data_IF_398035226670
#
_entry.id   IF_398035226670
#
_cell.length_a   1.000
_cell.length_b   1.000
_cell.length_c   1.000
_cell.angle_alpha   90.00
_cell.angle_beta   90.00
_cell.angle_gamma   90.00
#
_symmetry.space_group_name_H-M   'P 1'
#
loop_
_entity.id
_entity.type
_entity.pdbx_description
1 polymer ?
#
# COMPACT_ATOMS: atom_id res chain seq x y z
N UNK A 1 -27.26 17.54 -5.26
CA UNK A 1 -26.49 18.62 -5.43
C UNK A 1 -25.32 18.17 -6.12
N UNK A 2 -25.36 18.48 -7.25
CA UNK A 2 -23.95 17.96 -8.02
C UNK A 2 -22.53 18.41 -8.14
N UNK A 3 -21.38 17.82 -7.55
CA UNK A 3 -19.86 18.02 -7.17
C UNK A 3 -19.42 18.43 -8.55
N UNK A 4 -19.34 19.93 -9.01
CA UNK A 4 -18.31 20.04 -9.85
C UNK A 4 -17.16 20.52 -9.27
N UNK A 5 -16.33 19.20 -9.25
CA UNK A 5 -15.51 18.55 -9.24
C UNK A 5 -14.66 19.13 -10.43
N UNK A 6 -13.93 19.91 -10.99
CA UNK A 6 -13.43 20.40 -12.04
C UNK A 6 -12.38 19.09 -12.89
N UNK A 7 -12.66 18.35 -13.53
CA UNK A 7 -12.19 17.36 -14.48
C UNK A 7 -10.72 17.90 -14.94
N UNK A 8 -9.37 18.20 -14.60
CA UNK A 8 -8.86 17.97 -16.19
C UNK A 8 -8.26 16.77 -16.20
N UNK A 9 -9.40 16.47 -17.28
CA UNK A 9 -8.99 15.07 -18.02
C UNK A 9 -8.53 15.99 -19.31
N UNK A 10 -6.91 15.50 -19.47
CA UNK A 10 -6.44 16.02 -20.49
C UNK A 10 -7.19 15.00 -22.36
N UNK A 11 -8.46 15.57 -22.43
CA UNK A 11 -9.19 14.43 -23.51
C UNK A 11 -8.80 14.18 -25.11
N UNK A 12 -7.15 14.66 -25.14
CA UNK A 12 -6.65 14.23 -26.21
C UNK A 12 -6.11 13.01 -26.61
N UNK A 13 -5.65 12.11 -25.40
CA UNK A 13 -5.33 10.64 -25.22
C UNK A 13 -6.43 9.36 -25.81
N UNK A 14 -6.30 9.63 -27.07
CA UNK A 14 -6.94 8.21 -27.92
C UNK A 14 -6.14 6.87 -27.21
N UNK A 15 -7.00 5.94 -26.73
CA UNK A 15 -5.75 4.45 -26.89
C UNK A 15 -6.23 3.78 -27.46
N UNK A 16 -5.18 3.48 -28.12
CA UNK A 16 -5.05 2.05 -28.94
C UNK A 16 -5.81 0.88 -28.33
N UNK A 17 -6.90 0.37 -28.41
CA UNK A 17 -7.73 -0.80 -27.69
C UNK A 17 -7.03 -1.73 -28.56
N UNK A 18 -7.01 -1.42 -29.69
CA UNK A 18 -6.05 -2.67 -30.61
C UNK A 18 -4.98 -3.26 -30.04
N UNK A 19 -4.28 -2.86 -29.39
CA UNK A 19 -2.84 -2.83 -28.76
C UNK A 19 -3.35 -3.78 -27.47
N UNK A 20 -4.49 -3.14 -26.51
CA UNK A 20 -4.35 -3.87 -25.45
C UNK A 20 -4.99 -4.81 -25.68
N UNK A 21 -5.95 -5.43 -26.50
CA UNK A 21 -6.19 -6.53 -26.81
C UNK A 21 -5.17 -7.52 -27.15
N UNK A 22 -4.38 -7.57 -28.07
CA UNK A 22 -3.07 -7.45 -28.71
C UNK A 22 -1.97 -8.16 -27.56
N UNK A 23 -1.83 -7.33 -26.60
CA UNK A 23 -0.87 -7.37 -25.11
C UNK A 23 -1.96 -8.92 -24.14
N UNK A 24 -3.24 -8.86 -24.61
CA UNK A 24 -3.53 -9.81 -23.06
C UNK A 24 -3.26 -11.14 -23.84
N UNK A 25 -3.31 -11.55 -24.82
CA UNK A 25 -3.18 -13.02 -25.57
C UNK A 25 -1.80 -13.64 -24.95
N UNK A 26 -1.17 -13.49 -23.54
CA UNK A 26 -0.04 -14.57 -23.04
C UNK A 26 -0.79 -15.81 -22.32
N UNK A 27 -2.10 -15.58 -22.12
CA UNK A 27 -2.72 -16.74 -21.34
C UNK A 27 -3.98 -16.65 -21.50
N UNK A 28 -4.89 -17.85 -21.71
CA UNK A 28 -6.55 -17.98 -21.86
C UNK A 28 -6.68 -17.46 -20.73
N UNK A 29 -6.45 -17.37 -19.81
CA UNK A 29 -7.48 -17.30 -18.51
C UNK A 29 -7.54 -15.56 -18.47
N UNK A 30 -6.60 -15.17 -18.94
CA UNK A 30 -6.80 -13.20 -19.30
C UNK A 30 -7.55 -12.98 -20.35
N UNK A 31 -8.65 -12.56 -19.84
CA UNK A 31 -9.15 -12.30 -21.22
C UNK A 31 -9.87 -10.71 -21.22
N UNK A 32 -9.62 -10.24 -22.53
CA UNK A 32 -10.36 -9.10 -22.72
C UNK A 32 -12.12 -9.00 -22.57
N UNK A 33 -12.33 -8.48 -21.40
CA UNK A 33 -14.01 -8.39 -21.43
C UNK A 33 -14.39 -6.87 -22.10
N UNK A 34 -15.96 -6.58 -22.49
CA UNK A 34 -16.18 -5.40 -22.94
C UNK A 34 -16.44 -4.40 -21.65
N UNK A 35 -16.54 -4.62 -20.80
CA UNK A 35 -15.91 -3.86 -19.69
C UNK A 35 -14.84 -3.22 -19.34
N UNK A 36 -13.71 -4.59 -19.55
CA UNK A 36 -12.56 -4.03 -19.46
C UNK A 36 -12.27 -2.68 -20.53
N UNK A 37 -12.77 -3.38 -21.61
CA UNK A 37 -12.10 -1.96 -22.73
C UNK A 37 -13.37 -0.49 -22.43
N UNK A 38 -14.63 -0.83 -21.91
CA UNK A 38 -15.30 0.20 -21.29
C UNK A 38 -14.75 1.24 -20.37
N UNK A 39 -13.89 0.64 -19.48
CA UNK A 39 -13.07 0.99 -18.69
C UNK A 39 -11.36 1.93 -18.56
N UNK A 40 -10.97 1.32 -20.12
CA UNK A 40 -9.94 1.88 -20.31
C UNK A 40 -10.48 3.30 -21.83
N UNK A 41 -11.37 2.74 -22.28
CA UNK A 41 -12.45 4.06 -23.06
C UNK A 41 -12.27 4.94 -21.82
N UNK A 42 -12.92 4.72 -20.88
CA UNK A 42 -13.50 5.67 -19.81
C UNK A 42 -11.97 6.41 -19.03
N UNK A 43 -11.27 5.75 -18.71
CA UNK A 43 -10.31 6.15 -17.73
C UNK A 43 -9.00 6.25 -17.94
N UNK A 44 -8.65 5.29 -19.05
CA UNK A 44 -7.44 5.16 -19.70
C UNK A 44 -6.73 6.40 -20.01
N UNK A 45 -4.81 6.54 -19.55
CA UNK A 45 -4.65 7.72 -19.81
C UNK A 45 -4.95 8.85 -18.87
N UNK A 46 -5.88 9.22 -18.68
CA UNK A 46 -6.48 10.14 -17.53
C UNK A 46 -5.76 10.38 -15.93
N UNK A 47 -5.66 11.42 -15.70
CA UNK A 47 -4.78 11.71 -14.31
C UNK A 47 -6.11 12.17 -13.37
N UNK A 48 -6.29 11.75 -12.37
CA UNK A 48 -7.52 11.97 -11.39
C UNK A 48 -6.86 12.60 -10.35
N UNK A 49 -6.94 14.59 -10.14
CA UNK A 49 -6.01 14.83 -8.46
C UNK A 49 -7.60 14.99 -7.59
N UNK A 50 -7.51 14.23 -6.72
CA UNK A 50 -8.83 14.84 -5.65
C UNK A 50 -8.33 15.84 -4.83
N UNK A 51 -8.97 17.23 -5.35
CA UNK A 51 -8.55 18.39 -4.72
C UNK A 51 -9.06 18.16 -3.34
N UNK A 52 -9.76 17.44 -2.60
CA UNK A 52 -10.02 17.47 -1.01
C UNK A 52 -8.33 16.75 -0.07
N UNK A 53 -7.98 15.90 -0.74
CA UNK A 53 -6.71 15.34 0.05
C UNK A 53 -5.16 15.39 -1.01
N UNK A 54 -5.50 16.21 -2.18
CA UNK A 54 -4.23 16.18 -3.10
C UNK A 54 -3.80 14.59 -3.85
N UNK A 55 -4.47 13.92 -3.23
CA UNK A 55 -4.03 12.52 -3.98
C UNK A 55 -4.66 12.71 -5.43
N UNK A 56 -3.66 12.21 -6.20
CA UNK A 56 -2.89 11.98 -7.96
C UNK A 56 -3.45 10.79 -7.75
N UNK A 57 -4.54 10.18 -8.76
CA UNK A 57 -4.60 8.94 -9.44
C UNK A 57 -4.56 9.22 -10.87
N UNK A 58 -3.04 8.21 -11.50
CA UNK A 58 -2.84 7.89 -13.00
C UNK A 58 -3.69 6.64 -13.36
N UNK A 59 -4.17 6.68 -13.83
CA UNK A 59 -4.92 5.52 -15.09
C UNK A 59 -3.46 5.21 -16.31
N UNK A 60 -2.66 5.05 -16.02
CA UNK A 60 -2.19 4.70 -17.25
C UNK A 60 -2.48 3.08 -18.28
N UNK A 61 -2.78 3.97 -19.60
CA UNK A 61 -1.28 3.83 -20.62
C UNK A 61 -1.64 2.07 -20.76
N UNK A 62 -0.24 1.32 -19.98
CA UNK A 62 0.09 -0.03 -20.04
C UNK A 62 1.04 -0.32 -19.21
N UNK A 63 1.99 -1.66 -18.92
CA UNK A 63 2.85 -2.53 -18.38
C UNK A 63 3.44 -1.91 -17.08
N UNK A 64 4.77 -3.68 -17.04
CA UNK A 64 3.98 -4.59 -16.94
C UNK A 64 3.69 -5.45 -15.71
N UNK A 65 1.89 -6.18 -16.14
CA UNK A 65 1.74 -6.71 -15.28
C UNK A 65 1.95 -7.84 -14.49
N UNK A 66 2.16 -7.77 -13.79
CA UNK A 66 3.14 -9.18 -12.67
C UNK A 66 2.11 -10.39 -12.79
N UNK A 67 2.27 -11.17 -13.86
CA UNK A 67 1.37 -12.34 -14.50
C UNK A 67 1.23 -13.33 -13.23
N UNK A 68 2.36 -13.25 -12.77
CA UNK A 68 1.99 -14.52 -11.59
C UNK A 68 1.47 -13.84 -10.85
N UNK A 69 1.24 -12.63 -10.01
CA UNK A 69 -0.05 -12.27 -9.28
C UNK A 69 -1.10 -11.99 -9.71
N UNK A 70 -1.63 -11.88 -10.99
CA UNK A 70 -2.76 -12.20 -11.45
C UNK A 70 -3.30 -14.03 -11.94
N UNK A 71 -2.26 -14.62 -11.36
CA UNK A 71 -2.54 -16.19 -11.57
C UNK A 71 -2.51 -16.47 -10.71
N UNK A 72 -2.11 -15.73 -9.72
CA UNK A 72 -2.32 -16.09 -8.02
C UNK A 72 -4.00 -15.51 -7.58
N UNK A 73 -4.14 -14.41 -8.16
CA UNK A 73 -5.84 -14.18 -7.44
C UNK A 73 -6.53 -14.69 -8.68
N UNK A 74 -6.39 -15.13 -9.64
CA UNK A 74 -7.38 -16.03 -10.80
C UNK A 74 -7.21 -17.16 -10.22
N UNK A 75 -6.58 -17.86 -9.38
CA UNK A 75 -6.58 -19.22 -8.67
C UNK A 75 -6.85 -19.10 -7.49
N UNK A 76 -6.92 -18.18 -7.11
CA UNK A 76 -7.65 -17.86 -5.11
C UNK A 76 -9.30 -17.69 -5.76
N UNK A 77 -9.75 -16.80 -6.48
CA UNK A 77 -11.09 -15.93 -6.79
C UNK A 77 -11.45 -17.43 -7.39
N UNK A 78 -11.08 -17.93 -8.08
CA UNK A 78 -11.44 -19.42 -9.48
C UNK A 78 -12.47 -18.67 -10.38
N UNK A 79 -12.08 -17.32 -10.85
CA UNK A 79 -12.80 -16.40 -11.60
C UNK A 79 -11.91 -15.35 -12.91
N UNK A 80 -12.62 -15.46 -13.92
CA UNK A 80 -11.27 -14.97 -15.02
C UNK A 80 -11.38 -13.20 -14.66
N UNK A 81 -10.07 -12.66 -14.93
CA UNK A 81 -9.86 -11.13 -14.57
C UNK A 81 -9.06 -10.90 -15.56
N UNK A 82 -9.50 -9.44 -15.91
CA UNK A 82 -8.75 -8.32 -17.17
C UNK A 82 -8.43 -7.18 -16.26
N UNK A 83 -6.51 -7.37 -16.38
CA UNK A 83 -5.77 -6.14 -16.10
C UNK A 83 -6.62 -4.74 -16.96
N UNK A 84 -6.64 -3.92 -16.06
CA UNK A 84 -7.51 -2.61 -16.65
C UNK A 84 -6.70 -1.21 -16.45
N UNK A 85 -5.77 -1.09 -15.74
CA UNK A 85 -4.82 -0.33 -15.19
C UNK A 85 -3.83 -0.25 -13.68
N UNK A 86 -3.66 0.70 -13.70
CA UNK A 86 -3.19 1.18 -12.18
C UNK A 86 -3.67 2.15 -11.67
N UNK A 87 -3.82 2.28 -9.85
CA UNK A 87 -4.10 3.25 -9.35
C UNK A 87 -2.67 3.95 -8.70
N UNK A 88 -2.14 5.19 -9.14
CA UNK A 88 -0.92 5.39 -8.47
C UNK A 88 -1.88 6.41 -7.75
N UNK A 89 -1.22 6.35 -6.33
CA UNK A 89 -1.75 7.13 -5.32
C UNK A 89 -0.44 8.08 -4.63
N UNK A 90 -0.25 8.95 -3.96
CA UNK A 90 0.56 9.70 -3.34
C UNK A 90 1.07 9.06 -1.99
N UNK A 91 -0.16 8.79 -1.28
CA UNK A 91 -0.56 8.30 0.02
C UNK A 91 -0.33 6.54 -0.10
N UNK A 92 -1.04 5.85 -1.03
CA UNK A 92 -1.43 4.37 -1.29
C UNK A 92 -0.26 3.33 -2.38
N UNK A 93 0.84 4.18 -2.94
CA UNK A 93 1.20 3.95 -3.70
C UNK A 93 0.77 3.10 -5.12
N UNK A 94 1.41 2.56 -5.90
CA UNK A 94 0.91 1.71 -7.07
C UNK A 94 0.05 0.59 -6.76
N UNK A 95 -1.47 0.81 -7.20
CA UNK A 95 -1.90 -0.81 -7.75
C UNK A 95 -2.59 -0.90 -8.22
N UNK A 96 -2.74 -2.27 -9.10
CA UNK A 96 -3.01 -3.17 -10.11
C UNK A 96 -4.49 -3.20 -10.03
N UNK A 97 -5.46 -2.63 -11.04
CA UNK A 97 -6.48 -2.68 -10.95
C UNK A 97 -7.26 -4.21 -11.90
N UNK A 98 -7.94 -5.00 -11.87
CA UNK A 98 -8.50 -5.74 -12.35
C UNK A 98 -9.83 -5.61 -11.84
N UNK A 99 -10.63 -6.21 -13.33
CA UNK A 99 -12.02 -6.62 -13.43
C UNK A 99 -12.09 -7.79 -14.02
N UNK A 100 -13.53 -8.48 -13.01
CA UNK A 100 -13.76 -9.59 -13.57
C UNK A 100 -15.15 -10.01 -14.43
N UNK A 101 -14.92 -10.71 -14.87
CA UNK A 101 -16.88 -10.96 -15.94
C UNK A 101 -17.82 -10.84 -15.28
N UNK A 102 -18.20 -10.46 -14.24
CA UNK A 102 -19.60 -9.91 -13.60
C UNK A 102 -19.15 -8.35 -13.57
N UNK A 103 -17.79 -7.45 -14.09
CA UNK A 103 -17.69 -6.14 -13.97
C UNK A 103 -17.55 -5.71 -12.86
N UNK A 104 -16.90 -6.60 -11.79
CA UNK A 104 -16.62 -5.76 -10.18
C UNK A 104 -14.98 -5.69 -10.05
N UNK A 105 -14.63 -5.00 -9.87
CA UNK A 105 -13.12 -4.23 -9.88
C UNK A 105 -12.76 -5.05 -8.55
N UNK A 106 -11.36 -4.83 -8.45
CA UNK A 106 -10.58 -5.29 -7.70
C UNK A 106 -9.05 -4.57 -7.40
N UNK A 107 -8.50 -4.58 -6.29
CA UNK A 107 -7.27 -4.28 -6.73
C UNK A 107 -6.40 -5.64 -5.81
N UNK A 108 -5.73 -5.86 -7.02
CA UNK A 108 -5.21 -7.27 -7.37
C UNK A 108 -3.85 -7.39 -6.32
N UNK A 109 -3.07 -6.72 -5.14
CA UNK A 109 -2.41 -6.56 -4.55
C UNK A 109 -2.61 -7.19 -2.97
N UNK A 110 -4.06 -7.03 -2.88
CA UNK A 110 -4.89 -6.95 -1.62
C UNK A 110 -6.13 -8.12 -1.74
N UNK A 111 -6.83 -8.60 -3.01
CA UNK A 111 -7.44 -9.66 -3.70
C UNK A 111 -8.62 -8.91 -2.92
N UNK A 112 -8.58 -7.43 -3.03
CA UNK A 112 -9.92 -6.88 -2.32
C UNK A 112 -10.86 -6.41 -3.17
N UNK A 113 -12.10 -6.41 -2.75
CA UNK A 113 -13.34 -6.00 -4.08
C UNK A 113 -13.21 -4.54 -3.99
N UNK A 114 -13.21 -3.35 -4.83
CA UNK A 114 -13.21 -2.17 -4.14
C UNK A 114 -14.70 -1.65 -4.89
N UNK A 115 -14.97 -2.10 -6.10
CA UNK A 115 -16.38 -1.77 -6.82
C UNK A 115 -17.14 -3.30 -7.28
N UNK A 116 -18.70 -3.14 -7.17
CA UNK A 116 -19.29 -4.01 -8.56
C UNK A 116 -19.49 -3.64 -9.62
N UNK A 117 -19.28 -2.01 -10.32
CA UNK A 117 -19.13 -2.11 -11.51
C UNK A 117 -18.37 -0.87 -11.89
N UNK A 118 -17.81 -0.21 -13.03
CA UNK A 118 -17.24 1.16 -13.49
C UNK A 118 -18.12 2.19 -12.85
N UNK A 119 -19.01 2.38 -12.21
CA UNK A 119 -19.71 3.90 -11.87
C UNK A 119 -19.50 3.67 -10.01
N UNK A 120 -20.01 3.04 -9.55
CA UNK A 120 -19.58 2.48 -8.17
C UNK A 120 -18.12 2.97 -8.38
N UNK A 121 -17.28 2.30 -8.75
CA UNK A 121 -15.40 2.84 -8.63
C UNK A 121 -15.40 4.17 -8.59
N UNK A 122 -16.09 4.81 -9.89
CA UNK A 122 -15.91 6.22 -10.11
C UNK A 122 -16.43 6.90 -8.64
N UNK A 123 -17.44 6.44 -8.05
CA UNK A 123 -17.70 7.18 -6.62
C UNK A 123 -17.16 6.60 -5.42
N UNK A 124 -16.85 5.41 -5.49
CA UNK A 124 -15.60 5.15 -4.57
C UNK A 124 -14.19 6.09 -4.80
N UNK A 125 -13.75 6.46 -5.66
CA UNK A 125 -12.22 7.42 -5.90
C UNK A 125 -12.37 8.61 -5.60
N UNK A 126 -13.65 9.02 -5.92
CA UNK A 126 -14.69 10.59 -5.88
C UNK A 126 -14.94 10.95 -4.25
N UNK A 127 -15.52 9.59 -3.37
CA UNK A 127 -15.92 9.85 -2.11
C UNK A 127 -14.95 10.12 -1.04
N UNK A 128 -13.08 9.52 -1.37
CA UNK A 128 -12.47 9.59 0.08
C UNK A 128 -12.67 8.45 0.95
N UNK A 129 -13.17 7.77 0.08
CA UNK A 129 -13.45 6.42 1.21
C UNK A 129 -11.61 5.77 1.14
N UNK A 130 -11.48 5.22 2.33
CA UNK A 130 -9.98 4.16 2.16
C UNK A 130 -10.49 2.89 1.43
N UNK A 131 -9.86 2.55 0.44
CA UNK A 131 -10.07 1.28 -0.80
C UNK A 131 -9.42 -0.15 0.00
N UNK A 132 -9.10 0.27 0.86
CA UNK A 132 -8.12 -1.23 1.17
C UNK A 132 -8.57 -1.15 2.63
N UNK A 133 -9.80 -2.54 2.34
CA UNK A 133 -9.85 -3.24 3.50
C UNK A 133 -9.32 -3.98 4.03
N UNK A 134 -8.67 -3.45 5.30
CA UNK A 134 -7.46 -4.44 5.93
C UNK A 134 -7.92 -5.38 6.78
N UNK A 135 -8.46 -6.93 6.13
CA UNK A 135 -9.02 -7.70 7.32
C UNK A 135 -7.35 -8.63 7.79
N UNK A 136 -7.51 -8.60 8.74
CA UNK A 136 -6.44 -8.81 9.47
C UNK A 136 -7.15 -10.64 9.42
N UNK A 137 -5.70 -11.19 9.01
CA UNK A 137 -5.51 -12.40 8.57
C UNK A 137 -5.25 -13.60 10.31
N UNK A 138 -5.80 -14.52 10.31
CA UNK A 138 -5.56 -15.19 11.72
C UNK A 138 -3.78 -15.38 11.85
N UNK A 139 -3.42 -15.78 10.16
CA UNK A 139 -1.67 -16.09 10.40
C UNK A 139 -0.65 -15.06 10.95
N UNK A 140 -1.61 -13.49 10.58
CA UNK A 140 -0.97 -12.39 11.25
C UNK A 140 -1.09 -12.27 12.95
N UNK A 141 -1.74 -12.69 13.43
CA UNK A 141 -1.86 -12.51 14.57
C UNK A 141 -0.93 -13.76 15.37
N UNK A 142 -1.06 -14.75 14.57
CA UNK A 142 0.22 -16.44 15.14
C UNK A 142 1.60 -15.91 15.09
N UNK A 143 1.38 -15.26 13.99
CA UNK A 143 2.85 -14.71 13.77
C UNK A 143 3.55 -13.72 14.52
N UNK A 144 2.87 -12.89 14.64
CA UNK A 144 2.85 -11.66 16.41
C UNK A 144 3.09 -12.31 17.45
N UNK A 145 2.23 -13.36 17.70
CA UNK A 145 2.11 -14.44 18.73
C UNK A 145 3.55 -15.22 19.13
N UNK A 146 4.07 -15.56 17.70
CA UNK A 146 5.29 -16.24 18.09
C UNK A 146 6.18 -15.45 18.47
N UNK A 147 6.34 -14.05 17.96
CA UNK A 147 7.39 -13.48 17.90
C UNK A 147 7.45 -12.53 19.74
N UNK A 148 6.63 -13.12 20.44
CA UNK A 148 5.78 -12.51 21.69
C UNK A 148 4.91 -11.59 22.12
N UNK A 149 4.60 -11.53 21.03
CA UNK A 149 3.38 -10.06 21.51
C UNK A 149 2.26 -10.84 22.05
N UNK A 150 1.25 -9.83 22.68
CA UNK A 150 0.37 -10.47 23.24
C UNK A 150 -0.64 -8.99 23.47
N UNK A 151 -1.83 -8.92 23.79
CA UNK A 151 -2.42 -7.61 23.52
C UNK A 151 -2.57 -6.86 24.53
N UNK A 152 -2.89 -5.91 24.08
CA UNK A 152 -2.06 -4.68 25.21
C UNK A 152 -0.60 -4.80 26.28
N UNK A 153 0.39 -5.58 25.41
CA UNK A 153 1.39 -5.39 26.05
C UNK A 153 2.00 -4.07 26.01
N UNK A 154 3.13 -3.85 27.59
CA UNK A 154 3.34 -2.59 27.81
C UNK A 154 4.89 -2.51 28.48
N UNK A 155 5.49 -2.21 27.01
CA UNK A 155 6.95 -2.38 27.52
C UNK A 155 7.48 -0.82 28.07
N UNK A 156 8.88 -0.91 29.26
CA UNK A 156 8.79 0.05 29.37
C UNK A 156 9.98 0.33 28.10
N UNK A 157 9.33 1.97 27.63
CA UNK A 157 10.21 2.31 26.22
C UNK A 157 10.72 3.90 26.61
N UNK A 158 11.16 3.85 28.10
CA UNK A 158 11.81 5.17 28.40
C UNK A 158 12.90 5.09 28.24
N UNK A 159 13.92 4.64 27.84
CA UNK A 159 15.63 4.42 26.96
C UNK A 159 15.21 5.26 25.46
N UNK A 160 14.26 4.01 25.33
CA UNK A 160 13.99 4.69 22.90
C UNK A 160 13.64 5.99 23.20
N UNK A 161 12.71 6.41 24.33
CA UNK A 161 12.22 7.98 23.83
C UNK A 161 13.43 8.89 24.94
N UNK A 162 14.24 8.99 25.20
CA UNK A 162 15.37 9.41 25.56
C UNK A 162 15.89 9.79 24.31
N UNK A 163 16.06 8.45 23.57
CA UNK A 163 17.19 8.10 22.72
C UNK A 163 16.51 9.14 21.42
N UNK A 164 15.16 8.93 20.70
CA UNK A 164 14.50 9.50 20.03
C UNK A 164 14.31 10.99 20.05
N UNK A 165 14.03 11.53 21.49
CA UNK A 165 14.47 13.06 21.44
C UNK A 165 15.75 13.68 21.46
N UNK A 166 16.51 12.91 22.26
CA UNK A 166 18.57 13.43 21.79
C UNK A 166 18.13 13.86 20.56
N UNK A 167 17.87 12.88 19.56
CA UNK A 167 18.02 12.92 18.27
C UNK A 167 17.25 13.77 17.45
N UNK A 168 16.61 14.93 18.21
CA UNK A 168 15.50 15.44 17.54
C UNK A 168 14.14 15.18 16.98
N UNK A 169 13.64 13.31 17.05
CA UNK A 169 12.67 12.95 16.19
C UNK A 169 11.65 13.12 17.47
N UNK A 170 10.31 13.51 16.88
CA UNK A 170 9.32 13.95 17.34
C UNK A 170 8.80 12.41 17.83
N UNK A 171 8.39 12.35 18.76
CA UNK A 171 7.26 11.28 19.45
C UNK A 171 6.23 11.65 19.78
N UNK A 172 5.25 11.04 19.13
CA UNK A 172 3.80 11.31 19.23
C UNK A 172 3.03 9.94 20.04
N UNK A 173 1.91 10.27 20.24
CA UNK A 173 1.01 9.62 21.27
C UNK A 173 0.91 8.62 20.51
N UNK A 174 0.57 8.10 18.82
CA UNK A 174 0.54 7.11 18.48
C UNK A 174 1.94 6.06 18.20
N UNK A 175 3.02 6.70 17.95
CA UNK A 175 4.29 5.90 18.08
C UNK A 175 4.36 5.44 19.40
N UNK A 176 4.06 6.30 20.56
CA UNK A 176 4.48 5.74 21.74
C UNK A 176 3.50 5.07 22.14
N UNK A 177 2.38 4.42 21.78
CA UNK A 177 1.56 3.60 22.30
C UNK A 177 2.03 2.37 21.12
N UNK A 178 2.23 2.51 20.14
CA UNK A 178 2.75 1.75 19.19
C UNK A 178 4.02 0.84 19.79
N UNK A 179 5.47 1.81 20.22
CA UNK A 179 5.93 0.70 20.86
C UNK A 179 5.70 0.09 22.60
N UNK A 180 4.85 1.25 23.47
CA UNK A 180 4.47 0.11 24.37
C UNK A 180 4.05 -0.90 23.93
N UNK A 181 3.52 -1.10 23.02
CA UNK A 181 2.62 -2.62 22.47
C UNK A 181 3.67 -3.37 21.86
N UNK A 182 4.71 -3.64 20.70
CA UNK A 182 5.48 -3.72 19.73
C UNK A 182 6.83 -3.54 19.82
N UNK A 183 7.43 -2.73 20.44
CA UNK A 183 9.06 -2.60 21.34
C UNK A 183 9.85 -3.63 20.80
N UNK A 184 10.67 -4.41 20.53
CA UNK A 184 11.96 -5.26 20.44
C UNK A 184 11.04 -6.56 19.83
N UNK A 185 9.93 -6.51 18.93
CA UNK A 185 9.49 -7.60 18.36
C UNK A 185 10.32 -7.46 17.03
N UNK A 186 10.69 -9.22 17.35
CA UNK A 186 10.83 -9.69 15.86
C UNK A 186 10.66 -10.92 15.20
N UNK A 187 11.23 -11.47 14.03
CA UNK A 187 10.82 -12.58 13.73
C UNK A 187 11.16 -12.60 12.38
N UNK A 188 10.60 -13.90 11.59
CA UNK A 188 10.88 -14.07 10.42
C UNK A 188 9.66 -15.02 9.69
N UNK A 189 9.45 -13.46 8.04
CA UNK A 189 8.55 -14.25 7.32
C UNK A 189 8.11 -15.58 7.11
N UNK A 190 7.52 -15.54 6.29
CA UNK A 190 7.16 -17.16 5.44
C UNK A 190 7.90 -17.20 4.39
N UNK A 191 8.50 -16.38 4.10
CA UNK A 191 9.39 -16.04 3.10
C UNK A 191 10.79 -15.86 3.51
N UNK A 192 10.98 -16.32 4.61
CA UNK A 192 12.40 -16.22 5.14
C UNK A 192 13.02 -15.01 5.56
N UNK A 193 12.26 -13.75 5.58
CA UNK A 193 12.78 -13.04 5.76
C UNK A 193 12.66 -11.79 6.89
N UNK A 194 13.89 -11.28 8.03
CA UNK A 194 13.89 -11.07 9.10
C UNK A 194 13.20 -9.77 8.78
N UNK A 195 12.69 -9.72 9.95
CA UNK A 195 12.10 -8.16 10.30
C UNK A 195 12.04 -7.80 11.84
N UNK A 196 12.66 -6.65 12.14
CA UNK A 196 12.27 -6.45 13.94
C UNK A 196 12.02 -4.55 13.88
N UNK A 197 11.29 -4.47 14.89
CA UNK A 197 10.75 -3.42 15.29
C UNK A 197 11.80 -2.67 16.00
N UNK A 198 12.29 -1.25 15.71
CA UNK A 198 13.51 -0.28 16.50
C UNK A 198 13.78 -0.95 17.54
N UNK A 199 14.91 -1.15 17.88
CA UNK A 199 15.45 -1.02 19.18
C UNK A 199 16.42 -0.30 19.21
N UNK A 200 17.63 -0.13 20.55
CA UNK A 200 17.72 0.99 20.97
C UNK A 200 19.39 1.27 19.88
N UNK A 201 19.82 -0.42 19.77
CA UNK A 201 21.08 -0.77 19.02
C UNK A 201 20.71 -0.27 17.03
N UNK A 202 20.06 -0.79 16.98
CA UNK A 202 18.91 -0.39 15.59
C UNK A 202 19.29 1.06 15.23
N UNK A 203 18.76 2.09 16.15
CA UNK A 203 18.41 3.42 16.27
C UNK A 203 20.56 3.87 16.11
N UNK A 204 20.89 3.20 16.60
CA UNK A 204 22.34 3.87 16.44
C UNK A 204 23.49 3.49 15.13
N UNK A 205 22.58 2.28 14.46
CA UNK A 205 23.19 1.62 13.09
C UNK A 205 22.36 2.45 12.11
N UNK A 206 21.47 2.70 11.68
CA UNK A 206 20.74 3.26 10.98
C UNK A 206 20.22 4.76 11.25
N UNK A 207 20.46 5.50 12.21
CA UNK A 207 19.83 6.97 12.71
C UNK A 207 20.41 8.02 10.76
N UNK A 208 21.81 7.47 10.39
CA UNK A 208 22.12 8.38 9.31
C UNK A 208 21.65 7.81 8.12
N UNK A 209 21.27 7.13 7.64
CA UNK A 209 20.57 6.55 6.77
C UNK A 209 18.90 7.20 6.54
N UNK A 210 18.77 7.18 7.54
CA UNK A 210 17.03 7.85 7.60
C UNK A 210 17.04 9.36 7.87
N UNK A 211 17.67 10.16 8.51
CA UNK A 211 18.06 11.06 8.47
C UNK A 211 18.40 11.85 7.26
N UNK A 212 19.29 11.03 5.97
CA UNK A 212 19.57 11.73 4.81
C UNK A 212 18.63 11.17 3.81
N UNK A 213 17.84 10.60 3.86
CA UNK A 213 16.66 9.95 3.12
C UNK A 213 15.94 11.20 3.30
N UNK A 214 16.14 12.01 2.18
CA UNK A 214 15.21 13.57 1.66
C UNK A 214 14.03 13.04 0.65
N UNK A 215 14.15 11.63 0.35
CA UNK A 215 13.08 11.92 -0.43
C UNK A 215 12.01 11.55 0.03
N UNK A 216 11.93 10.68 1.33
CA UNK A 216 10.58 10.52 1.86
C UNK A 216 10.15 11.44 2.68
N UNK A 217 10.86 12.60 2.84
CA UNK A 217 10.54 13.94 3.09
C UNK A 217 8.77 14.64 1.77
N UNK A 218 9.34 14.00 0.95
CA UNK A 218 8.63 15.01 -0.41
C UNK A 218 7.86 13.74 -0.12
N UNK A 219 6.96 12.84 -0.40
CA UNK A 219 6.36 11.67 -0.09
C UNK A 219 5.37 11.56 0.84
N UNK A 220 4.94 12.16 1.85
CA UNK A 220 4.12 12.40 3.42
C UNK A 220 4.49 13.56 3.62
N UNK A 221 3.73 14.90 2.73
CA UNK A 221 3.76 16.13 3.19
C UNK A 221 3.20 17.03 4.14
N UNK A 222 2.43 16.09 4.68
CA UNK A 222 1.19 16.69 5.72
C UNK A 222 1.30 16.26 7.42
N UNK A 223 2.22 15.27 7.37
CA UNK A 223 2.17 14.59 8.73
C UNK A 223 3.49 14.87 9.05
N UNK A 224 4.07 14.98 10.34
CA UNK A 224 5.27 14.57 10.91
C UNK A 224 5.59 12.97 11.16
N UNK A 225 6.44 12.17 10.87
CA UNK A 225 6.73 10.47 10.62
C UNK A 225 8.10 10.16 11.65
N UNK A 226 7.59 8.90 11.98
CA UNK A 226 8.82 8.55 12.91
C UNK A 226 9.15 6.97 12.18
N UNK A 227 10.13 6.50 12.18
CA UNK A 227 10.98 5.24 11.64
C UNK A 227 10.59 3.91 12.93
N UNK A 228 9.86 2.98 12.18
CA UNK A 228 9.58 2.16 13.53
C UNK A 228 9.67 1.06 12.94
N UNK A 229 10.00 -0.06 11.89
CA UNK A 229 10.25 -1.16 11.82
C UNK A 229 11.45 -1.15 10.40
N UNK A 230 12.07 -1.88 10.58
CA UNK A 230 13.69 -2.54 9.63
C UNK A 230 12.99 -3.85 8.94
N UNK A 231 13.04 -3.99 7.67
CA UNK A 231 12.66 -5.17 6.98
C UNK A 231 13.82 -5.81 6.14
N UNK A 232 15.25 -6.61 6.84
CA UNK A 232 16.02 -7.24 5.79
C UNK A 232 15.90 -8.24 5.45
N UNK A 233 15.65 -7.44 3.75
CA UNK A 233 16.08 -8.72 2.73
C UNK A 233 17.85 -8.83 2.23
N UNK A 234 17.93 -9.92 2.73
CA UNK A 234 19.37 -10.73 2.44
C UNK A 234 20.09 -10.06 1.84
N UNK A 235 21.23 -9.81 1.63
CA UNK A 235 22.52 -9.12 1.66
C UNK A 235 22.77 -9.33 0.20
N UNK A 236 23.10 -8.46 -0.73
CA UNK A 236 23.38 -7.16 -0.74
C UNK A 236 22.59 -5.96 -0.56
N UNK A 237 21.04 -5.94 -0.30
CA UNK A 237 20.18 -5.08 -0.54
C UNK A 237 19.91 -4.29 1.04
N UNK A 238 19.90 -3.33 1.25
CA UNK A 238 18.85 -2.17 2.20
C UNK A 238 17.54 -3.05 2.81
N UNK A 239 17.81 -3.09 3.61
CA UNK A 239 16.25 -3.21 4.36
C UNK A 239 14.98 -1.88 3.93
N UNK A 240 13.95 -2.81 3.79
CA UNK A 240 13.00 -1.63 3.53
C UNK A 240 12.34 -0.99 4.65
N UNK A 241 12.42 0.43 4.74
CA UNK A 241 12.25 1.42 6.32
C UNK A 241 10.97 1.03 6.07
N UNK A 242 10.01 1.67 7.54
CA UNK A 242 9.06 1.66 7.71
C UNK A 242 8.50 2.72 8.84
N UNK A 243 7.49 3.52 8.41
CA UNK A 243 7.09 4.90 9.16
C UNK A 243 6.01 4.92 10.06
N UNK A 244 5.62 5.49 11.18
CA UNK A 244 4.17 5.62 11.47
C UNK A 244 3.97 6.98 11.47
N UNK A 245 3.30 7.55 11.17
CA UNK A 245 2.97 9.18 11.29
C UNK A 245 2.12 9.49 12.29
N UNK A 246 1.77 10.94 12.70
CA UNK A 246 1.30 11.39 14.10
C UNK A 246 0.14 10.89 14.06
N UNK A 247 -1.23 10.71 12.97
CA UNK A 247 -2.61 9.95 13.06
C UNK A 247 -2.51 8.68 13.06
N UNK A 248 -1.25 7.55 13.27
CA UNK A 248 -0.86 6.65 13.59
C UNK A 248 -1.02 5.35 12.10
N UNK A 249 -1.25 5.79 10.90
CA UNK A 249 -0.73 5.44 10.00
C UNK A 249 0.77 4.86 9.58
N UNK A 250 1.03 4.15 8.76
CA UNK A 250 1.74 3.23 8.61
C UNK A 250 2.31 3.33 7.35
N UNK A 251 3.63 3.90 6.66
CA UNK A 251 3.81 3.35 5.42
C UNK A 251 5.10 3.26 5.51
N UNK A 252 5.93 2.68 3.76
CA UNK A 252 6.93 2.11 3.54
C UNK A 252 7.91 3.48 3.26
N UNK A 253 9.29 3.41 3.06
CA UNK A 253 10.14 4.18 2.27
C UNK A 253 9.42 4.58 1.05
N UNK A 254 8.69 4.09 0.26
CA UNK A 254 8.53 4.55 -1.06
C UNK A 254 7.32 5.68 -0.81
N UNK A 255 6.37 5.65 0.44
CA UNK A 255 5.95 6.68 0.55
C UNK A 255 4.32 5.98 0.32
N UNK A 256 4.52 4.24 0.31
CA UNK A 256 2.78 3.49 0.13
C UNK A 256 2.19 3.39 1.30
N UNK A 257 1.22 3.66 1.85
CA UNK A 257 0.79 3.11 3.29
C UNK A 257 0.22 1.76 3.32
N UNK A 258 0.63 1.54 4.11
CA UNK A 258 1.03 -0.54 4.39
C UNK A 258 0.22 -0.61 5.62
N UNK A 259 -0.97 0.63 6.08
CA UNK A 259 -1.64 0.12 7.41
C UNK A 259 -2.22 1.32 7.76
N UNK A 260 -3.34 1.86 8.43
CA UNK A 260 -3.93 2.71 9.24
C UNK A 260 -4.03 2.34 10.55
N UNK A 261 -3.35 1.03 10.99
CA UNK A 261 -3.03 1.00 12.34
C UNK A 261 -1.67 -0.36 12.74
N UNK A 262 -1.60 -0.65 13.57
CA UNK A 262 -0.20 -1.40 13.63
C UNK A 262 -0.72 -2.54 13.05
N UNK A 263 -2.49 -3.80 13.63
CA UNK A 263 -2.20 -5.03 12.64
C UNK A 263 -2.29 -4.86 11.38
N UNK A 264 -3.05 -3.75 11.07
CA UNK A 264 -3.01 -3.81 9.43
C UNK A 264 -1.62 -3.23 8.68
N UNK A 265 -0.52 -2.47 9.15
CA UNK A 265 0.64 -2.70 8.72
C UNK A 265 1.23 -4.06 9.14
N UNK A 266 1.20 -4.80 10.29
CA UNK A 266 1.76 -6.36 10.01
C UNK A 266 1.22 -7.19 9.33
N UNK A 267 -0.32 -7.24 9.44
CA UNK A 267 -0.98 -8.01 8.15
C UNK A 267 -0.38 -7.63 6.60
N UNK A 268 -0.15 -6.21 6.53
CA UNK A 268 1.06 -6.03 4.75
C UNK A 268 2.36 -6.54 5.02
N UNK A 269 2.77 -6.42 5.71
CA UNK A 269 4.14 -6.58 6.13
C UNK A 269 4.66 -8.38 5.68
N UNK A 270 3.59 -8.77 6.80
CA UNK A 270 3.87 -10.61 6.39
C UNK A 270 3.44 -11.01 5.13
N UNK A 271 2.82 -10.07 4.18
CA UNK A 271 2.17 -10.27 3.10
C UNK A 271 3.50 -9.41 1.85
N UNK A 272 4.56 -8.91 2.12
CA UNK A 272 5.45 -8.36 1.38
C UNK A 272 6.57 -8.91 0.63
#
# INVERSE_FOLDING_TARGET
MMVEQILNCDENRKIDTINYQNSLNIDPKIVAFESAIKFIEKFGGLKYTNKKTNIQYDFLETFPCNHNKILEFINSQNELVAPVGYIMSEIWGVFTLVINEKNEIYLLEYHTKIARNIDEFFCVISSNKNFIDFKIDDATITQLKNSGWYPNRKVDISQLINNLKSRGFPLFDKAEKFYQEFFGLCGITSYGIKWEILNDDILDEYTPDILEDSDFRYRIPSESYLPVCIYYNYPPYNGDSFYITETGKFFCETGKLVGNNALEFFNSLFKY
#
